data_IF_383895810378
#
_entry.id   IF_383895810378
#
_cell.length_a   1.000
_cell.length_b   1.000
_cell.length_c   1.000
_cell.angle_alpha   90.00
_cell.angle_beta   90.00
_cell.angle_gamma   90.00
#
_symmetry.space_group_name_H-M   'P 1'
#
loop_
_entity.id
_entity.type
_entity.pdbx_description
1 polymer ?
#
# COMPACT_ATOMS: atom_id res chain seq x y z
N UNK A 1 -4.09 12.66 -25.26
CA UNK A 1 -2.78 12.66 -25.03
C UNK A 1 -3.00 12.69 -23.73
N UNK A 2 -2.68 11.02 -22.79
CA UNK A 2 -3.30 10.21 -22.03
C UNK A 2 -1.96 10.43 -20.90
N UNK A 3 -2.14 11.46 -20.08
CA UNK A 3 -1.45 11.68 -18.78
C UNK A 3 -1.66 10.42 -17.80
N UNK A 4 -0.84 9.03 -18.21
CA UNK A 4 -0.47 8.16 -17.15
C UNK A 4 1.29 8.60 -16.04
N UNK A 5 0.32 8.68 -15.35
CA UNK A 5 1.49 9.08 -14.13
C UNK A 5 1.95 7.77 -13.70
N UNK A 6 2.84 7.02 -14.31
CA UNK A 6 4.21 6.05 -14.03
C UNK A 6 4.85 6.51 -13.07
N UNK A 7 5.16 5.88 -12.03
CA UNK A 7 6.21 5.89 -11.10
C UNK A 7 7.08 4.84 -10.91
N UNK A 8 8.10 4.43 -12.55
CA UNK A 8 8.97 3.82 -11.78
C UNK A 8 9.93 3.77 -10.82
N UNK A 9 9.59 2.75 -10.06
CA UNK A 9 10.69 2.67 -8.94
C UNK A 9 11.60 1.73 -9.84
N UNK A 10 12.96 2.42 -10.55
CA UNK A 10 13.60 1.37 -10.90
C UNK A 10 14.95 1.00 -9.73
N UNK A 11 15.21 0.16 -9.68
CA UNK A 11 16.00 -0.17 -8.30
C UNK A 11 16.93 -1.01 -9.37
N UNK A 12 17.76 -0.22 -9.54
CA UNK A 12 19.16 -0.79 -10.96
C UNK A 12 19.74 -2.07 -10.35
N UNK A 13 19.85 -3.41 -10.46
CA UNK A 13 20.44 -4.37 -9.73
C UNK A 13 19.60 -5.58 -11.41
N UNK A 14 20.39 -5.60 -12.13
CA UNK A 14 20.33 -6.59 -13.56
C UNK A 14 20.47 -8.04 -13.11
N UNK A 15 19.97 -8.48 -12.00
CA UNK A 15 19.74 -9.77 -11.90
C UNK A 15 18.77 -10.20 -10.80
N UNK A 16 17.72 -9.44 -10.40
CA UNK A 16 16.54 -8.95 -9.49
C UNK A 16 15.64 -9.94 -10.02
N UNK A 17 14.23 -10.27 -10.01
CA UNK A 17 12.89 -10.43 -10.99
C UNK A 17 12.48 -8.71 -10.78
N UNK A 18 11.90 -8.56 -12.03
CA UNK A 18 11.38 -7.54 -12.50
C UNK A 18 10.56 -6.48 -11.45
N UNK A 19 10.80 -5.78 -11.10
CA UNK A 19 10.27 -4.53 -10.09
C UNK A 19 8.74 -4.93 -10.57
N UNK A 20 7.86 -5.30 -9.34
CA UNK A 20 6.40 -4.51 -9.62
C UNK A 20 6.02 -3.44 -9.85
N UNK A 21 5.75 -3.18 -11.26
CA UNK A 21 5.59 -1.78 -11.88
C UNK A 21 4.09 -1.56 -11.18
N UNK A 22 3.59 -0.24 -10.16
CA UNK A 22 2.63 0.15 -10.18
C UNK A 22 1.66 1.20 -11.08
N UNK A 23 0.92 1.30 -11.28
CA UNK A 23 0.02 2.28 -12.24
C UNK A 23 -1.23 3.12 -12.13
N UNK A 24 -0.90 4.08 -12.06
CA UNK A 24 -2.17 4.60 -11.54
C UNK A 24 -3.31 5.19 -12.85
N UNK A 25 -4.21 4.57 -13.29
CA UNK A 25 -5.03 5.04 -13.97
C UNK A 25 -6.01 6.43 -13.81
N UNK A 26 -5.79 7.37 -13.90
CA UNK A 26 -6.95 8.73 -14.06
C UNK A 26 -7.93 8.31 -14.50
N UNK A 27 -7.71 8.14 -15.28
CA UNK A 27 -9.43 7.95 -16.77
C UNK A 27 -10.07 6.95 -16.20
N UNK A 28 -9.63 5.81 -15.91
CA UNK A 28 -10.21 4.30 -15.65
C UNK A 28 -10.26 4.63 -13.80
N UNK A 29 -9.87 5.72 -13.34
CA UNK A 29 -9.66 5.83 -11.78
C UNK A 29 -9.75 4.41 -11.00
N UNK A 30 -8.21 3.64 -11.57
CA UNK A 30 -7.95 2.75 -11.09
C UNK A 30 -6.38 2.37 -10.97
N UNK A 31 -5.93 1.55 -10.27
CA UNK A 31 -5.01 1.03 -9.53
C UNK A 31 -4.69 -0.36 -9.90
N UNK A 32 -3.42 -0.39 -10.93
CA UNK A 32 -2.83 -1.44 -11.39
C UNK A 32 -1.53 -2.21 -11.47
N UNK A 33 -1.44 -3.30 -11.05
CA UNK A 33 0.21 -3.74 -10.58
C UNK A 33 0.26 -5.01 -10.99
N UNK A 34 1.58 -5.24 -11.44
CA UNK A 34 1.90 -6.56 -12.43
C UNK A 34 2.63 -6.95 -11.22
N UNK A 35 2.62 -8.23 -11.41
CA UNK A 35 3.70 -9.44 -10.74
C UNK A 35 4.22 -10.86 -11.39
N UNK A 36 4.97 -10.88 -11.57
CA UNK A 36 5.79 -12.50 -11.78
C UNK A 36 5.38 -14.04 -11.33
N UNK A 37 4.16 -13.64 -10.19
CA UNK A 37 3.79 -15.03 -10.03
C UNK A 37 2.57 -14.57 -9.20
N UNK A 38 1.60 -15.97 -8.91
CA UNK A 38 0.41 -15.58 -8.56
C UNK A 38 -0.06 -15.26 -7.48
N UNK A 39 0.98 -15.73 -6.31
CA UNK A 39 1.39 -15.87 -5.07
C UNK A 39 1.42 -14.33 -4.23
N UNK A 40 1.92 -13.30 -5.17
CA UNK A 40 2.32 -11.85 -4.81
C UNK A 40 1.37 -11.10 -5.13
N UNK A 41 0.94 -11.49 -6.13
CA UNK A 41 -0.63 -11.11 -6.69
C UNK A 41 -1.71 -11.19 -5.43
N UNK A 42 -1.88 -12.05 -5.09
CA UNK A 42 -2.48 -12.47 -4.17
C UNK A 42 -2.58 -12.18 -2.93
N UNK A 43 -1.33 -12.39 -2.29
CA UNK A 43 -0.68 -11.25 -1.54
C UNK A 43 -0.67 -9.71 -1.29
N UNK A 44 -0.73 -9.29 -2.44
CA UNK A 44 -0.97 -7.66 -2.52
C UNK A 44 -2.32 -7.53 -2.52
N UNK A 45 -3.21 -8.08 -3.21
CA UNK A 45 -4.38 -7.96 -3.41
C UNK A 45 -5.11 -8.14 -1.82
N UNK A 46 -5.04 -8.93 -1.05
CA UNK A 46 -5.22 -9.13 0.59
C UNK A 46 -4.76 -7.31 1.36
N UNK A 47 -4.00 -7.08 1.09
CA UNK A 47 -2.99 -5.94 1.47
C UNK A 47 -3.75 -4.80 1.44
N UNK A 48 -4.02 -4.65 -0.08
CA UNK A 48 -4.89 -3.39 -0.26
C UNK A 48 -6.38 -3.12 -0.09
N UNK A 49 -7.11 -4.58 -0.30
CA UNK A 49 -7.93 -5.01 0.53
C UNK A 49 -8.15 -4.02 1.92
N UNK A 50 -7.38 -4.54 2.61
CA UNK A 50 -6.67 -4.29 4.24
C UNK A 50 -6.98 -2.61 4.70
N UNK A 51 -5.67 -2.18 3.59
CA UNK A 51 -5.99 -0.45 3.23
C UNK A 51 -6.42 0.22 3.23
N UNK A 52 -7.39 -0.19 2.00
CA UNK A 52 -8.75 0.54 1.60
C UNK A 52 -9.63 0.61 2.87
N UNK A 53 -9.83 -0.69 3.47
CA UNK A 53 -11.27 -1.00 4.49
C UNK A 53 -9.95 0.22 5.55
N UNK A 54 -9.12 -0.02 6.25
CA UNK A 54 -8.74 0.83 7.32
C UNK A 54 -8.42 1.84 7.57
N UNK A 55 -7.70 2.28 6.06
CA UNK A 55 -7.28 3.64 5.94
C UNK A 55 -8.71 4.83 5.62
N UNK A 56 -9.33 4.09 4.57
CA UNK A 56 -10.25 5.41 4.04
C UNK A 56 -11.75 4.78 4.26
N UNK A 57 -12.21 3.33 4.91
CA UNK A 57 -13.43 3.19 5.04
C UNK A 57 -14.09 3.10 4.13
N UNK A 58 -13.47 1.83 3.01
CA UNK A 58 -14.31 1.38 2.01
C UNK A 58 -14.79 0.22 1.86
N UNK A 59 -15.66 -0.27 1.56
CA UNK A 59 -16.29 -1.55 1.12
C UNK A 59 -15.93 -1.94 -0.27
N UNK A 60 -15.60 -3.20 -0.07
CA UNK A 60 -15.02 -4.07 -1.33
C UNK A 60 -16.93 -4.01 -1.77
N UNK A 61 -16.29 -4.58 -3.33
CA UNK A 61 -18.16 -4.74 -4.01
C UNK A 61 -18.57 -3.44 -4.01
N UNK A 62 -18.82 -2.70 -3.10
CA UNK A 62 -19.92 -1.56 -2.64
C UNK A 62 -19.18 -0.30 -3.78
N UNK A 63 -17.81 -0.07 -2.99
CA UNK A 63 -16.63 1.08 -2.84
C UNK A 63 -16.15 0.98 -4.19
N UNK A 64 -15.21 -0.50 -4.54
CA UNK A 64 -14.39 -0.55 -5.29
C UNK A 64 -14.49 -2.15 -5.99
N UNK A 65 -13.94 -2.48 -6.61
CA UNK A 65 -13.85 -3.82 -7.23
C UNK A 65 -12.45 -4.30 -7.50
N UNK A 66 -11.53 -5.24 -7.03
CA UNK A 66 -10.39 -5.76 -7.16
C UNK A 66 -10.21 -7.04 -7.31
N UNK A 67 -9.71 -7.35 -8.62
CA UNK A 67 -9.72 -8.80 -9.23
C UNK A 67 -8.06 -8.85 -9.99
N UNK A 68 -7.48 -10.18 -9.65
CA UNK A 68 -6.34 -10.28 -10.22
C UNK A 68 -6.59 -11.30 -11.38
N UNK A 69 -5.69 -10.72 -12.27
CA UNK A 69 -6.17 -11.38 -14.10
C UNK A 69 -4.75 -11.92 -14.33
N UNK A 70 -5.15 -13.29 -15.17
CA UNK A 70 -3.90 -13.51 -16.10
C UNK A 70 -3.45 -12.87 -17.27
N UNK A 71 -2.44 -12.22 -17.43
CA UNK A 71 -1.98 -11.42 -18.89
C UNK A 71 -0.98 -12.54 -19.02
N UNK A 72 -1.68 -13.19 -20.83
CA UNK A 72 -0.87 -13.62 -21.34
C UNK A 72 -0.39 -12.95 -22.52
N UNK A 73 -0.23 -11.65 -22.91
CA UNK A 73 -0.77 -11.19 -24.10
C UNK A 73 1.02 -11.28 -24.33
N UNK A 74 1.72 -11.47 -23.63
CA UNK A 74 3.44 -11.28 -23.73
C UNK A 74 4.27 -12.62 -23.50
N UNK A 75 5.72 -12.82 -23.70
CA UNK A 75 6.74 -13.94 -23.83
C UNK A 75 6.43 -14.50 -22.28
N UNK A 76 6.32 -13.31 -21.41
CA UNK A 76 6.42 -13.98 -19.89
C UNK A 76 4.69 -13.88 -19.21
N UNK A 77 4.10 -14.88 -18.76
CA UNK A 77 3.44 -14.90 -17.68
C UNK A 77 3.41 -14.01 -16.72
N UNK A 78 2.12 -12.97 -16.63
CA UNK A 78 2.23 -12.17 -15.56
C UNK A 78 0.78 -11.63 -15.15
N UNK A 79 0.78 -12.01 -13.75
CA UNK A 79 -0.48 -11.55 -12.87
C UNK A 79 -1.06 -10.27 -12.73
N UNK A 80 -1.80 -9.74 -13.24
CA UNK A 80 -2.41 -8.26 -13.11
C UNK A 80 -3.30 -8.03 -12.36
N UNK A 81 -2.85 -7.41 -10.80
CA UNK A 81 -3.89 -6.98 -10.09
C UNK A 81 -4.69 -5.24 -10.26
N UNK A 82 -5.86 -5.68 -10.99
CA UNK A 82 -6.68 -4.66 -10.77
C UNK A 82 -7.33 -3.85 -9.71
N UNK A 83 -7.49 -2.69 -9.33
CA UNK A 83 -8.51 -2.15 -8.01
C UNK A 83 -9.26 -1.08 -9.65
N UNK A 84 -10.51 -0.44 -9.17
CA UNK A 84 -11.63 0.21 -9.94
C UNK A 84 -12.63 0.95 -8.92
N UNK A 85 -12.65 2.14 -8.70
CA UNK A 85 -13.23 2.70 -7.26
C UNK A 85 -14.40 3.33 -8.16
N UNK A 86 -15.46 2.81 -7.82
CA UNK A 86 -16.78 2.45 -8.20
C UNK A 86 -17.53 4.02 -7.49
N UNK A 87 -17.37 4.58 -5.97
CA UNK A 87 -18.74 5.47 -5.71
C UNK A 87 -17.51 6.72 -5.34
N UNK A 88 -18.10 7.95 -5.15
CA UNK A 88 -17.25 8.94 -4.93
C UNK A 88 -16.66 9.25 -3.58
N UNK A 89 -16.51 8.42 -2.71
CA UNK A 89 -16.05 8.03 -1.56
C UNK A 89 -14.56 7.19 -1.82
N UNK A 90 -14.75 6.41 -2.80
CA UNK A 90 -13.39 5.38 -3.16
C UNK A 90 -12.65 6.52 -4.03
N UNK A 91 -13.44 7.33 -4.86
CA UNK A 91 -12.90 7.66 -5.79
C UNK A 91 -12.15 9.32 -5.24
N UNK A 92 -12.34 9.68 -4.19
CA UNK A 92 -11.95 10.30 -3.67
C UNK A 92 -10.92 9.92 -2.70
N UNK A 93 -10.70 8.82 -1.78
CA UNK A 93 -9.45 8.10 -1.55
C UNK A 93 -8.31 7.96 -3.05
N UNK A 94 -8.95 7.71 -3.98
CA UNK A 94 -7.77 7.35 -5.36
C UNK A 94 -7.28 8.67 -5.75
N UNK A 95 -8.14 9.81 -5.81
CA UNK A 95 -7.96 11.09 -5.40
C UNK A 95 -6.26 11.47 -4.31
N UNK A 96 -7.11 11.03 -3.11
CA UNK A 96 -5.86 11.24 -2.14
C UNK A 96 -4.67 10.70 -2.16
N UNK A 97 -4.63 9.56 -2.62
CA UNK A 97 -3.44 8.70 -3.07
C UNK A 97 -2.97 9.14 -3.89
N UNK A 98 -3.15 9.61 -5.52
CA UNK A 98 -2.59 10.19 -6.52
C UNK A 98 -2.00 11.31 -6.11
N UNK A 99 -2.53 12.26 -5.09
CA UNK A 99 -2.08 13.49 -4.99
C UNK A 99 -1.37 13.87 -3.26
N UNK A 100 -0.53 12.78 -3.17
CA UNK A 100 0.69 12.81 -2.37
C UNK A 100 -0.53 13.17 -0.56
N UNK A 101 -1.76 13.04 -0.56
CA UNK A 101 -2.47 12.96 0.23
C UNK A 101 -2.77 12.42 1.32
N UNK A 102 -1.92 11.04 1.25
CA UNK A 102 -2.17 9.69 1.91
C UNK A 102 -0.78 8.81 1.71
N UNK A 103 0.24 9.54 1.66
CA UNK A 103 1.41 9.15 1.32
C UNK A 103 2.10 7.36 2.15
N UNK A 104 1.21 7.63 2.96
CA UNK A 104 1.40 5.67 4.23
C UNK A 104 0.38 4.76 3.49
N UNK A 105 -0.53 5.18 3.07
CA UNK A 105 -1.51 4.40 2.24
C UNK A 105 -0.60 3.85 0.76
N UNK A 106 -0.24 5.22 0.16
CA UNK A 106 0.59 5.12 -1.03
C UNK A 106 1.68 4.27 -1.06
N UNK A 107 2.44 4.48 0.05
CA UNK A 107 3.26 3.54 0.27
C UNK A 107 3.24 2.01 0.69
N UNK A 108 2.30 1.80 1.24
CA UNK A 108 1.69 0.10 1.31
C UNK A 108 1.15 -0.38 0.59
N UNK A 109 0.59 0.04 -0.56
CA UNK A 109 0.05 -0.38 -1.59
C UNK A 109 1.26 -0.78 -3.13
N UNK A 110 2.00 -0.01 -2.57
CA UNK A 110 3.56 -0.21 -3.56
C UNK A 110 4.39 -1.40 -2.83
N UNK A 111 4.32 -1.55 -2.11
CA UNK A 111 5.32 -2.55 -1.40
C UNK A 111 4.39 -3.50 -0.74
N UNK A 112 3.23 -3.73 -1.42
CA UNK A 112 2.10 -4.85 -0.85
C UNK A 112 2.32 -5.92 -0.83
N UNK A 113 3.46 -6.48 -2.01
CA UNK A 113 3.94 -7.75 -2.27
C UNK A 113 5.05 -8.13 -1.80
N UNK A 114 6.04 -7.52 -1.17
CA UNK A 114 7.11 -7.79 0.03
C UNK A 114 6.66 -8.07 0.53
N UNK A 115 7.22 -9.24 1.19
CA UNK A 115 6.55 -10.26 2.52
C UNK A 115 7.36 -9.54 3.66
N UNK A 116 6.44 -8.80 4.62
CA UNK A 116 6.50 -7.82 5.51
C UNK A 116 7.51 -9.08 6.89
N UNK A 117 8.66 -9.30 6.39
CA UNK A 117 9.51 -9.84 7.81
C UNK A 117 10.21 -8.42 8.75
N UNK A 118 10.20 -8.51 9.78
CA UNK A 118 10.07 -7.85 10.87
C UNK A 118 11.27 -6.55 10.83
N UNK A 119 12.05 -6.84 9.81
CA UNK A 119 13.30 -6.07 9.74
C UNK A 119 12.53 -5.01 8.49
N UNK A 120 11.60 -5.27 8.03
CA UNK A 120 10.92 -4.16 6.80
C UNK A 120 10.61 -2.82 7.45
N UNK A 121 10.51 -2.91 8.53
CA UNK A 121 9.87 -1.58 9.16
C UNK A 121 10.75 -0.63 9.27
N UNK A 122 12.36 -1.01 9.64
CA UNK A 122 13.42 -0.32 9.71
C UNK A 122 13.84 0.40 8.55
N UNK A 123 13.30 0.17 7.34
CA UNK A 123 13.91 0.10 5.63
C UNK A 123 12.28 1.89 5.68
N UNK A 124 11.47 1.57 6.46
CA UNK A 124 10.39 2.79 6.44
C UNK A 124 10.94 3.87 6.95
N UNK A 125 11.13 4.06 8.72
CA UNK A 125 12.00 4.93 9.16
C UNK A 125 13.05 5.46 8.71
N UNK A 126 14.13 5.16 7.72
CA UNK A 126 15.52 5.43 7.33
C UNK A 126 15.05 6.05 5.71
N UNK A 127 13.98 5.45 5.07
CA UNK A 127 13.90 6.82 4.26
C UNK A 127 13.90 8.51 3.97
N UNK A 128 14.97 8.69 2.89
CA UNK A 128 15.60 9.97 3.33
C UNK A 128 14.04 10.72 2.92
N UNK A 129 13.04 10.68 2.90
CA UNK A 129 12.26 11.98 2.19
C UNK A 129 11.10 11.88 3.78
N UNK A 130 11.53 11.34 5.08
CA UNK A 130 10.99 11.49 5.92
C UNK A 130 11.07 12.49 7.05
N UNK A 131 12.82 12.12 6.78
CA UNK A 131 13.89 13.10 7.88
C UNK A 131 13.51 14.16 7.48
N UNK A 132 13.44 14.95 6.37
CA UNK A 132 13.21 16.10 6.17
C UNK A 132 11.88 16.46 7.21
N UNK A 133 10.42 16.01 7.14
CA UNK A 133 9.58 16.68 7.55
C UNK A 133 9.96 16.20 9.18
N UNK A 134 10.72 15.46 9.78
CA UNK A 134 10.76 15.14 10.87
C UNK A 134 11.88 16.40 11.46
N UNK A 135 12.85 17.05 10.72
CA UNK A 135 13.59 17.85 11.14
C UNK A 135 12.91 19.09 11.04
N UNK A 136 11.82 20.24 10.08
CA UNK A 136 11.09 20.92 10.03
C UNK A 136 10.39 21.15 11.35
N UNK A 137 10.16 20.16 12.27
CA UNK A 137 9.32 20.34 13.36
C UNK A 137 10.20 21.00 14.96
N UNK A 138 11.11 20.91 14.56
CA UNK A 138 12.01 21.68 15.56
C UNK A 138 12.34 23.00 15.93
N UNK A 139 11.85 23.66 15.44
CA UNK A 139 11.71 25.14 15.27
C UNK A 139 10.72 26.11 15.51
N UNK A 140 9.49 25.43 15.61
CA UNK A 140 7.96 26.50 16.20
C UNK A 140 7.63 26.03 17.49
N UNK A 141 7.56 26.65 18.75
CA UNK A 141 7.24 26.14 19.89
C UNK A 141 5.71 27.17 20.16
N UNK A 142 5.03 26.91 19.67
CA UNK A 142 3.54 27.03 19.15
C UNK A 142 2.71 26.19 17.85
N UNK A 143 2.49 25.50 18.80
CA UNK A 143 0.66 24.56 18.53
C UNK A 143 1.30 23.43 19.31
N UNK A 144 0.98 23.25 20.80
CA UNK A 144 1.01 21.96 20.88
C UNK A 144 -0.44 21.51 21.50
N UNK A 145 -1.67 21.37 20.46
CA UNK A 145 -2.66 20.65 21.04
C UNK A 145 -3.28 19.59 20.04
N UNK A 146 -2.42 19.42 18.55
CA UNK A 146 -3.11 19.00 17.57
C UNK A 146 -2.31 17.70 17.02
N UNK A 147 -1.02 17.78 17.25
CA UNK A 147 0.03 16.72 16.78
C UNK A 147 -0.30 15.41 17.98
N UNK A 148 -0.70 15.80 19.10
CA UNK A 148 -0.37 14.61 20.24
C UNK A 148 -1.70 13.69 19.80
N UNK A 149 -3.15 14.27 18.76
CA UNK A 149 -4.34 13.31 18.79
C UNK A 149 -4.15 12.43 17.60
N UNK A 150 -3.21 12.69 16.56
CA UNK A 150 -2.66 12.08 15.51
C UNK A 150 -1.95 11.38 15.43
N UNK A 151 -0.95 11.30 17.01
CA UNK A 151 0.31 10.23 17.44
C UNK A 151 -0.66 8.70 17.89
N UNK A 152 -1.43 9.72 18.76
CA UNK A 152 -1.85 8.72 19.41
C UNK A 152 -3.03 7.46 18.74
N UNK A 153 -3.50 8.16 17.45
CA UNK A 153 -4.68 7.63 16.78
C UNK A 153 -4.09 5.99 15.98
N UNK A 154 -2.43 6.84 15.54
CA UNK A 154 -1.62 5.59 14.93
C UNK A 154 -1.39 4.39 15.93
N UNK A 155 -0.97 5.07 16.83
CA UNK A 155 -0.17 4.15 18.28
C UNK A 155 -1.44 3.24 18.51
N UNK A 156 -2.72 3.11 18.62
CA UNK A 156 -3.54 2.54 19.03
C UNK A 156 -4.05 1.68 17.93
N UNK A 157 -4.29 1.92 16.39
CA UNK A 157 -4.18 1.08 15.15
C UNK A 157 -3.04 0.42 15.34
N UNK A 158 -1.46 0.81 15.40
CA UNK A 158 -0.75 -0.32 15.66
C UNK A 158 -0.92 -1.41 16.31
N UNK A 159 -0.75 -0.62 17.66
CA UNK A 159 -1.46 -1.81 18.90
C UNK A 159 -2.19 -2.86 18.21
N UNK A 160 -3.60 -2.57 17.53
CA UNK A 160 -4.40 -3.69 17.26
C UNK A 160 -3.84 -4.51 16.12
N UNK A 161 -3.13 -3.67 14.90
CA UNK A 161 -2.30 -4.50 13.75
C UNK A 161 -1.43 -5.38 14.38
N UNK A 162 -0.91 -5.20 15.75
CA UNK A 162 -0.07 -6.22 16.36
C UNK A 162 -0.74 -7.50 16.41
N UNK A 163 -1.52 -7.10 17.44
CA UNK A 163 -2.29 -7.94 17.73
C UNK A 163 -3.14 -9.17 16.93
N UNK A 164 -3.21 -8.62 15.78
CA UNK A 164 -4.15 -9.10 14.55
C UNK A 164 -3.45 -10.20 14.00
N UNK A 165 -1.84 -9.92 13.75
CA UNK A 165 -0.26 -10.40 13.22
C UNK A 165 -0.07 -11.91 14.13
N UNK A 166 -0.40 -11.28 15.53
CA UNK A 166 0.03 -12.11 16.11
C UNK A 166 -1.08 -13.58 16.28
N UNK A 167 -1.93 -13.14 16.02
CA UNK A 167 -3.27 -14.46 15.80
C UNK A 167 -3.64 -14.94 14.93
N UNK A 168 -3.09 -14.39 13.81
CA UNK A 168 -2.82 -15.24 12.15
C UNK A 168 -1.65 -15.87 12.46
N UNK A 169 -0.47 -15.80 13.06
CA UNK A 169 0.36 -16.44 13.33
C UNK A 169 0.52 -17.86 13.63
N UNK A 170 -0.04 -17.48 15.15
CA UNK A 170 -0.58 -18.90 15.58
C UNK A 170 -1.51 -19.74 15.14
N UNK A 171 -2.75 -18.99 14.72
CA UNK A 171 -3.52 -19.82 13.80
C UNK A 171 -2.67 -20.71 12.78
N UNK A 172 -1.11 -20.53 12.50
CA UNK A 172 -0.45 -21.63 11.44
C UNK A 172 0.12 -22.18 12.34
N UNK A 173 0.14 -22.44 13.51
CA UNK A 173 1.64 -23.42 14.04
C UNK A 173 0.48 -24.91 14.42
N UNK A 174 1.27 -25.82 13.85
CA UNK A 174 0.59 -27.11 13.92
C UNK A 174 0.84 -28.16 15.19
N UNK A 175 1.49 -27.92 16.31
CA UNK A 175 2.08 -27.58 17.14
C UNK A 175 0.82 -27.45 17.96
N UNK A 176 -0.17 -26.71 18.26
CA UNK A 176 -1.17 -26.30 19.40
C UNK A 176 -2.25 -27.25 19.04
N UNK A 177 -2.48 -28.62 19.20
CA UNK A 177 -3.42 -29.42 19.14
C UNK A 177 -2.69 -30.47 20.88
#
# INVERSE_FOLDING_TARGET
MTMLTTRKYSFSDSSSPQLSEIIFDVEAIAIQARYADELSAHRAKRVWIETLESHFLLDCESDYLIAVNIDNSGEDLAFILRCHFLSACARYAFWRITNDQAPEAQYVLETAHIPLSEDSWLGFQTSDDLRELANESSDNPLSIDHASKSVNLNKKWFDSFESMIDKIVRSFDPNDK
#
